data_IF_397824084958
#
_entry.id   IF_397824084958
#
_cell.length_a   1.000
_cell.length_b   1.000
_cell.length_c   1.000
_cell.angle_alpha   90.00
_cell.angle_beta   90.00
_cell.angle_gamma   90.00
#
_symmetry.space_group_name_H-M   'P 1'
#
loop_
_entity.id
_entity.type
_entity.pdbx_description
1 polymer ?
#
# COMPACT_ATOMS: atom_id res chain seq x y z
N UNK A 1 -17.01 1.24 22.00
CA UNK A 1 -16.10 0.97 21.00
C UNK A 1 -16.53 0.07 19.57
N UNK A 2 -16.14 1.04 18.92
CA UNK A 2 -16.82 0.81 17.18
C UNK A 2 -16.03 -0.82 16.92
N UNK A 3 -16.80 -1.50 16.46
CA UNK A 3 -16.65 -3.21 16.22
C UNK A 3 -15.32 -2.82 15.33
N UNK A 4 -14.34 -3.76 15.39
CA UNK A 4 -13.12 -4.07 14.70
C UNK A 4 -13.33 -4.54 12.95
N UNK A 5 -13.45 -3.55 12.18
CA UNK A 5 -13.75 -4.44 11.15
C UNK A 5 -13.19 -5.78 10.63
N UNK A 6 -14.10 -7.18 10.30
CA UNK A 6 -13.40 -8.16 9.85
C UNK A 6 -13.88 -8.51 8.94
N UNK A 7 -12.43 -9.02 7.69
CA UNK A 7 -12.84 -9.59 6.11
C UNK A 7 -11.97 -10.70 6.53
N UNK A 8 -12.80 -11.81 5.81
CA UNK A 8 -12.84 -13.58 5.50
C UNK A 8 -11.99 -13.67 7.35
N UNK A 9 -12.50 -13.46 8.04
CA UNK A 9 -12.17 -13.84 9.70
C UNK A 9 -10.81 -12.97 10.25
N UNK A 10 -9.63 -12.20 8.96
CA UNK A 10 -8.73 -11.38 9.81
C UNK A 10 -9.46 -9.67 9.96
N UNK A 11 -8.85 -9.58 11.46
CA UNK A 11 -9.18 -7.89 11.85
C UNK A 11 -8.26 -6.41 10.75
N UNK A 12 -8.70 -5.43 10.55
CA UNK A 12 -8.57 -4.86 10.40
C UNK A 12 -7.15 -4.00 11.29
N UNK A 13 -6.10 -3.77 10.44
CA UNK A 13 -4.98 -3.13 11.23
C UNK A 13 -4.90 -1.94 11.76
N UNK A 14 -4.53 -1.51 12.65
CA UNK A 14 -4.84 -0.09 12.78
C UNK A 14 -3.40 0.74 12.75
N UNK A 15 -2.59 0.25 12.31
CA UNK A 15 -1.26 0.54 12.14
C UNK A 15 -1.09 2.10 11.26
N UNK A 16 -0.62 3.03 11.87
CA UNK A 16 -0.49 4.77 11.20
C UNK A 16 0.65 5.15 11.41
N UNK A 17 1.90 3.90 11.73
CA UNK A 17 3.37 4.42 11.67
C UNK A 17 3.61 5.53 10.74
N UNK A 18 4.97 6.16 10.35
CA UNK A 18 5.59 6.78 9.21
C UNK A 18 5.68 5.72 7.82
N UNK A 19 6.13 4.87 8.50
CA UNK A 19 6.22 3.10 7.35
C UNK A 19 4.95 2.98 7.52
N UNK A 20 3.51 2.22 7.61
CA UNK A 20 2.55 2.26 7.13
C UNK A 20 1.75 3.57 5.94
N UNK A 21 1.75 4.89 5.94
CA UNK A 21 1.60 5.87 5.48
C UNK A 21 2.91 6.14 4.41
N UNK A 22 3.94 5.73 3.96
CA UNK A 22 4.78 5.13 3.36
C UNK A 22 4.15 4.46 2.28
N UNK A 23 3.67 3.32 2.38
CA UNK A 23 2.88 2.85 1.89
C UNK A 23 1.69 3.24 0.70
N UNK A 24 1.08 4.13 1.28
CA UNK A 24 0.27 5.18 0.98
C UNK A 24 1.02 5.86 0.01
N UNK A 25 2.08 6.34 -0.43
CA UNK A 25 2.98 7.10 -1.15
C UNK A 25 3.49 5.93 -2.50
N UNK A 26 3.41 5.20 -2.05
CA UNK A 26 4.61 4.37 -2.83
C UNK A 26 3.56 2.74 -3.26
N UNK A 27 3.11 2.06 -2.32
CA UNK A 27 2.27 1.09 -2.66
C UNK A 27 0.79 0.80 -2.66
N UNK A 28 -0.10 1.84 -2.72
CA UNK A 28 -1.47 1.66 -2.69
C UNK A 28 -1.93 -0.02 -2.54
N UNK A 29 -2.86 -0.24 -1.38
CA UNK A 29 -3.17 -1.63 -1.53
C UNK A 29 -4.39 -2.21 -2.42
N UNK A 30 -4.49 -2.98 -2.86
CA UNK A 30 -5.59 -3.36 -3.91
C UNK A 30 -6.84 -3.91 -2.89
N UNK A 31 -8.23 -3.70 -4.07
CA UNK A 31 -9.45 -3.63 -3.32
C UNK A 31 -10.00 -5.02 -3.94
N UNK A 32 -10.64 -5.61 -3.15
CA UNK A 32 -11.59 -6.70 -3.11
C UNK A 32 -13.07 -6.08 -3.52
N UNK A 33 -13.99 -7.06 -4.37
CA UNK A 33 -14.71 -6.90 -4.72
C UNK A 33 -15.97 -6.05 -3.83
N UNK A 34 -16.11 -6.62 -2.49
CA UNK A 34 -16.85 -6.15 -1.29
C UNK A 34 -16.55 -4.46 -1.09
N UNK A 35 -14.86 -3.95 -1.71
CA UNK A 35 -14.54 -2.87 -1.14
C UNK A 35 -14.92 -1.67 -1.99
N UNK A 36 -15.84 -2.54 -3.46
CA UNK A 36 -16.12 -1.04 -4.27
C UNK A 36 -16.99 -0.21 -3.82
N UNK A 37 -18.49 -1.04 -3.09
CA UNK A 37 -19.68 -0.17 -2.72
C UNK A 37 -19.47 0.41 -1.92
N UNK A 38 -18.61 0.25 -0.84
CA UNK A 38 -18.84 0.62 0.70
C UNK A 38 -17.65 2.04 0.08
N UNK A 39 -16.70 1.53 -0.37
CA UNK A 39 -15.81 3.19 -0.76
C UNK A 39 -16.38 3.81 -1.70
N UNK A 40 -17.32 3.63 -2.38
CA UNK A 40 -18.40 4.21 -3.31
C UNK A 40 -19.17 5.10 -2.97
N UNK A 41 -19.83 4.19 -1.81
CA UNK A 41 -20.65 4.80 -0.60
C UNK A 41 -20.39 5.74 0.01
N UNK A 42 -19.43 5.40 0.37
CA UNK A 42 -18.67 6.20 1.81
C UNK A 42 -18.38 7.91 0.79
N UNK A 43 -17.75 8.31 -0.55
CA UNK A 43 -17.59 8.94 -1.31
C UNK A 43 -18.74 9.82 -1.69
N UNK A 44 -19.87 9.21 -1.49
CA UNK A 44 -21.17 9.82 -2.04
C UNK A 44 -20.82 9.82 -3.29
N UNK A 45 -20.71 8.60 -4.18
CA UNK A 45 -21.02 7.84 -5.26
C UNK A 45 -22.15 7.10 -5.01
N UNK A 46 -23.40 7.37 -5.69
CA UNK A 46 -24.93 6.27 -6.58
C UNK A 46 -24.29 5.64 -7.34
N UNK A 47 -22.64 5.63 -7.98
CA UNK A 47 -23.03 4.93 -9.30
C UNK A 47 -21.78 3.82 -8.99
N UNK A 48 -21.23 2.31 -9.08
CA UNK A 48 -19.93 2.13 -8.59
C UNK A 48 -19.44 2.34 -9.75
N UNK A 49 -19.42 1.95 -10.85
CA UNK A 49 -18.97 2.67 -12.26
C UNK A 49 -18.21 4.06 -12.23
N UNK A 50 -19.28 5.34 -11.83
CA UNK A 50 -18.94 6.29 -12.32
C UNK A 50 -17.36 6.55 -10.78
N UNK A 51 -17.70 5.80 -9.92
CA UNK A 51 -16.84 5.57 -8.74
C UNK A 51 -14.70 5.59 -9.33
N UNK A 52 -15.77 4.16 -9.76
CA UNK A 52 -14.33 3.27 -10.71
C UNK A 52 -13.60 4.52 -11.43
N UNK A 53 -14.12 4.97 -12.28
CA UNK A 53 -13.63 5.45 -13.24
C UNK A 53 -12.83 6.86 -12.97
N UNK A 54 -13.11 7.54 -11.94
CA UNK A 54 -12.82 8.46 -11.25
C UNK A 54 -11.69 8.19 -10.00
N UNK A 55 -11.72 7.09 -9.33
CA UNK A 55 -11.03 6.70 -8.43
C UNK A 55 -10.04 5.50 -8.23
N UNK A 56 -10.15 5.05 -9.52
CA UNK A 56 -9.28 3.46 -9.77
C UNK A 56 -8.20 3.70 -11.16
N UNK A 57 -7.31 2.43 -10.91
CA UNK A 57 -6.98 2.00 -11.70
C UNK A 57 -7.01 0.23 -12.11
N UNK A 58 -6.70 -0.18 -13.48
CA UNK A 58 -6.38 -1.54 -13.25
C UNK A 58 -4.70 -1.97 -13.17
N UNK A 59 -4.46 -2.39 -12.35
CA UNK A 59 -3.38 -2.96 -12.37
C UNK A 59 -3.26 -4.62 -13.00
N UNK A 60 -1.88 -4.74 -13.51
CA UNK A 60 -1.47 -6.20 -13.58
C UNK A 60 -1.84 -7.23 -12.67
N UNK A 61 -1.82 -6.65 -11.13
CA UNK A 61 -2.27 -7.56 -9.71
C UNK A 61 -1.30 -8.62 -9.61
N UNK A 62 -1.42 -9.73 -8.74
CA UNK A 62 -0.56 -10.26 -8.25
C UNK A 62 -0.06 -11.67 -9.21
N UNK A 63 1.27 -11.84 -9.11
CA UNK A 63 1.49 -13.28 -9.68
C UNK A 63 1.45 -14.47 -8.60
N UNK A 64 0.58 -15.51 -8.97
CA UNK A 64 0.57 -16.67 -7.33
C UNK A 64 0.66 -17.97 -8.41
N UNK A 65 1.17 -18.95 -7.65
CA UNK A 65 1.59 -20.17 -8.10
C UNK A 65 0.15 -21.33 -7.53
N UNK A 66 -0.36 -22.01 -8.78
CA UNK A 66 -1.57 -22.63 -8.32
C UNK A 66 -1.58 -23.74 -9.31
N UNK A 67 -1.55 -25.18 -8.92
CA UNK A 67 -1.76 -26.76 -9.22
C UNK A 67 -0.53 -26.63 -9.92
N UNK A 68 0.95 -25.91 -9.78
CA UNK A 68 2.08 -25.98 -10.36
C UNK A 68 2.34 -24.96 -11.46
N UNK A 69 1.18 -23.61 -11.55
CA UNK A 69 1.10 -23.37 -13.00
C UNK A 69 1.39 -21.54 -12.15
N UNK A 70 1.76 -21.46 -12.70
CA UNK A 70 2.01 -19.64 -12.69
C UNK A 70 1.14 -18.54 -13.23
N UNK A 71 -0.11 -18.00 -12.22
CA UNK A 71 -1.12 -17.42 -12.77
C UNK A 71 -1.07 -16.18 -12.38
N UNK A 72 -1.89 -15.14 -13.04
CA UNK A 72 -1.67 -14.15 -12.84
C UNK A 72 -3.25 -13.28 -12.46
N UNK A 73 -3.39 -12.80 -11.18
CA UNK A 73 -4.98 -12.39 -10.84
C UNK A 73 -4.99 -10.77 -10.67
N UNK A 74 -5.31 -10.23 -11.75
CA UNK A 74 -5.75 -9.09 -12.12
C UNK A 74 -6.37 -8.23 -11.18
N UNK A 75 -5.81 -6.77 -10.40
CA UNK A 75 -6.46 -6.45 -9.26
C UNK A 75 -6.99 -4.60 -9.70
N UNK A 76 -7.69 -4.10 -9.32
CA UNK A 76 -8.39 -2.66 -8.82
C UNK A 76 -7.07 -1.99 -7.98
N UNK A 77 -6.83 -0.84 -7.99
CA UNK A 77 -5.99 -0.10 -7.11
C UNK A 77 -6.51 1.42 -7.29
N UNK A 78 -6.57 1.92 -6.12
CA UNK A 78 -6.30 3.37 -5.87
C UNK A 78 -5.81 4.21 -6.93
N UNK A 79 -6.45 4.97 -7.79
CA UNK A 79 -5.60 6.09 -8.46
C UNK A 79 -4.55 7.25 -7.52
N UNK A 80 -3.67 7.40 -8.55
CA UNK A 80 -2.41 8.31 -7.95
C UNK A 80 -2.27 9.63 -8.23
N UNK A 81 -1.95 10.08 -7.31
CA UNK A 81 -1.87 11.95 -7.47
C UNK A 81 -0.69 12.44 -8.23
N UNK A 82 -0.66 13.62 -8.61
CA UNK A 82 0.52 14.14 -9.24
C UNK A 82 1.93 14.04 -8.72
N UNK A 83 1.92 13.49 -7.27
CA UNK A 83 3.45 13.40 -6.57
C UNK A 83 3.12 12.08 -6.36
N UNK A 84 2.48 10.95 -7.22
CA UNK A 84 2.40 9.65 -7.13
C UNK A 84 1.57 9.09 -6.08
N UNK A 85 1.48 9.80 -5.00
CA UNK A 85 0.61 9.42 -3.51
C UNK A 85 -1.07 8.75 -4.24
N UNK A 86 -1.13 8.01 -3.26
CA UNK A 86 -2.76 7.23 -3.10
C UNK A 86 -3.79 8.41 -3.26
N UNK A 87 -4.13 7.94 -4.37
CA UNK A 87 -5.27 9.31 -4.26
C UNK A 87 -6.36 9.66 -3.07
N UNK A 88 -6.37 8.80 -2.11
CA UNK A 88 -7.20 9.15 -0.58
C UNK A 88 -6.09 9.52 0.26
N UNK A 89 -4.96 9.91 0.43
CA UNK A 89 -3.75 10.17 1.11
C UNK A 89 -4.75 11.53 0.92
N UNK A 90 -4.64 11.86 2.35
CA UNK A 90 -4.69 13.81 2.33
C UNK A 90 -3.27 14.41 2.89
N UNK A 91 -3.47 15.85 2.88
CA UNK A 91 -2.15 16.85 3.38
C UNK A 91 -1.78 16.57 4.55
N UNK A 92 -2.32 15.96 5.37
CA UNK A 92 -2.09 15.79 6.97
C UNK A 92 -1.83 14.17 6.78
N UNK A 93 -0.94 13.06 5.96
CA UNK A 93 -0.82 12.32 6.21
C UNK A 93 -2.17 11.25 6.53
N UNK A 94 -3.37 11.22 6.22
CA UNK A 94 -4.43 10.46 6.61
C UNK A 94 -5.33 10.09 5.36
N UNK A 95 -5.78 9.00 5.87
CA UNK A 95 -6.65 8.42 4.56
C UNK A 95 -7.81 9.10 4.49
N UNK A 96 -8.24 10.05 3.76
CA UNK A 96 -9.67 10.09 3.24
C UNK A 96 -10.92 9.13 3.20
N UNK A 97 -10.68 7.89 3.28
CA UNK A 97 -11.39 6.61 3.06
C UNK A 97 -10.87 5.58 4.56
N UNK A 98 -10.59 5.46 5.67
CA UNK A 98 -9.79 4.84 6.39
C UNK A 98 -10.45 4.22 7.12
N UNK A 99 -11.71 4.41 7.35
CA UNK A 99 -12.49 3.44 8.00
C UNK A 99 -13.54 2.19 6.75
N UNK A 100 -13.07 2.65 5.60
CA UNK A 100 -13.61 1.96 4.62
C UNK A 100 -12.60 1.38 4.00
N UNK A 101 -10.96 1.82 4.26
CA UNK A 101 -10.10 1.62 3.60
C UNK A 101 -9.93 0.22 2.57
N UNK A 102 -9.12 0.04 1.08
CA UNK A 102 -9.03 -0.88 0.72
C UNK A 102 -8.54 -2.67 1.02
N UNK A 103 -8.67 -3.60 1.19
CA UNK A 103 -8.41 -4.91 1.78
C UNK A 103 -6.63 -4.53 2.07
N UNK A 104 -6.48 -4.88 0.75
CA UNK A 104 -4.81 -4.18 0.82
C UNK A 104 -4.03 -3.21 1.38
N UNK A 105 -5.15 -2.78 2.13
CA UNK A 105 -4.54 -1.45 2.97
C UNK A 105 -5.07 -1.75 4.67
N UNK A 106 -6.17 -2.00 4.58
CA UNK A 106 -6.79 -2.57 5.91
C UNK A 106 -6.35 -3.65 6.41
N UNK A 107 -5.45 -4.69 6.04
CA UNK A 107 -5.42 -6.21 6.49
C UNK A 107 -3.42 -5.93 6.59
N UNK A 108 -3.11 -5.46 6.18
CA UNK A 108 -1.61 -5.19 5.71
C UNK A 108 -0.96 -4.16 6.96
N UNK A 109 -0.09 -4.37 7.68
CA UNK A 109 0.69 -3.54 8.20
C UNK A 109 2.13 -3.81 7.88
N UNK A 110 3.23 -3.28 8.25
CA UNK A 110 4.81 -3.23 8.45
C UNK A 110 5.61 -4.68 9.19
N UNK A 111 4.62 -4.40 10.25
CA UNK A 111 5.16 -5.21 11.42
C UNK A 111 4.32 -6.83 11.66
N UNK A 112 3.62 -7.22 10.03
CA UNK A 112 3.50 -8.50 10.24
C UNK A 112 4.30 -8.83 9.49
N UNK A 113 4.50 -10.72 9.76
CA UNK A 113 5.30 -11.52 9.27
C UNK A 113 4.74 -11.95 7.59
N UNK A 114 5.85 -12.57 6.94
CA UNK A 114 5.75 -12.68 5.88
C UNK A 114 4.60 -13.66 5.82
N UNK A 115 4.08 -14.66 6.55
CA UNK A 115 3.16 -15.67 6.27
C UNK A 115 1.78 -15.29 6.69
N UNK A 116 2.09 -14.56 7.72
CA UNK A 116 0.44 -13.52 8.46
C UNK A 116 0.14 -12.78 6.93
N UNK A 117 1.09 -12.12 6.20
CA UNK A 117 0.88 -11.38 4.99
C UNK A 117 0.24 -12.02 4.03
N UNK A 118 0.67 -13.59 3.18
CA UNK A 118 0.62 -14.23 2.86
C UNK A 118 -1.10 -15.16 2.74
N UNK A 119 -1.15 -15.11 4.15
CA UNK A 119 -2.57 -15.89 4.52
C UNK A 119 -3.56 -15.04 4.04
N UNK A 120 -3.49 -14.10 4.26
CA UNK A 120 -4.47 -13.02 4.06
C UNK A 120 -4.64 -12.40 2.68
N UNK A 121 -3.48 -12.24 2.25
CA UNK A 121 -3.07 -12.08 0.93
C UNK A 121 -4.42 -13.40 0.02
N UNK A 122 -3.96 -14.68 0.03
CA UNK A 122 -4.41 -15.74 -0.43
C UNK A 122 -5.96 -15.95 -0.18
N UNK A 123 -6.43 -15.10 0.79
CA UNK A 123 -7.95 -14.53 1.27
C UNK A 123 -8.32 -13.97 0.37
N UNK A 124 -7.60 -12.37 -0.04
CA UNK A 124 -8.71 -11.35 -0.44
C UNK A 124 -8.26 -11.83 -2.47
N UNK A 125 -7.06 -12.42 -2.62
CA UNK A 125 -6.71 -13.07 -4.20
C UNK A 125 -7.69 -13.76 -4.16
N UNK A 126 -7.96 -14.88 -3.37
CA UNK A 126 -9.09 -15.88 -3.75
C UNK A 126 -10.73 -15.03 -4.24
N UNK A 127 -11.04 -14.03 -3.38
CA UNK A 127 -12.43 -13.32 -3.62
C UNK A 127 -12.05 -12.63 -5.12
N UNK A 128 -11.29 -12.45 -5.45
CA UNK A 128 -10.92 -11.37 -6.81
C UNK A 128 -11.18 -12.34 -7.39
N UNK A 129 -10.46 -13.36 -7.75
CA UNK A 129 -10.40 -14.92 -8.58
C UNK A 129 -11.61 -15.34 -8.85
N UNK A 130 -12.48 -15.34 -7.55
CA UNK A 130 -14.00 -15.90 -7.96
C UNK A 130 -14.70 -14.53 -8.96
N UNK A 131 -14.78 -13.41 -8.64
CA UNK A 131 -15.28 -12.68 -9.40
C UNK A 131 -14.59 -12.53 -10.93
N UNK A 132 -13.67 -13.00 -11.13
CA UNK A 132 -12.82 -13.42 -12.33
C UNK A 132 -13.94 -14.55 -13.20
N UNK A 133 -13.86 -15.42 -12.45
CA UNK A 133 -14.83 -16.76 -12.65
C UNK A 133 -15.90 -16.59 -13.55
N UNK A 134 -16.59 -15.88 -12.36
CA UNK A 134 -18.32 -15.32 -12.54
C UNK A 134 -18.49 -14.46 -13.72
N UNK A 135 -17.02 -13.49 -14.11
CA UNK A 135 -17.82 -12.43 -15.17
C UNK A 135 -18.32 -11.11 -14.74
N UNK A 136 -18.08 -11.16 -12.43
CA UNK A 136 -18.59 -10.09 -12.08
C UNK A 136 -18.17 -8.77 -12.01
N UNK A 137 -19.27 -7.79 -11.09
CA UNK A 137 -18.59 -6.20 -11.35
C UNK A 137 -17.70 -6.02 -11.67
N UNK A 138 -16.48 -6.34 -10.56
CA UNK A 138 -14.99 -6.76 -10.35
C UNK A 138 -14.12 -6.61 -11.63
N UNK A 139 -14.69 -7.75 -12.37
CA UNK A 139 -13.60 -7.84 -13.26
C UNK A 139 -14.06 -7.05 -14.84
N UNK A 140 -15.58 -6.85 -14.43
CA UNK A 140 -15.89 -5.89 -15.87
C UNK A 140 -15.27 -4.03 -15.66
N UNK A 141 -15.55 -3.93 -14.32
CA UNK A 141 -14.65 -2.72 -14.25
C UNK A 141 -12.83 -2.43 -14.48
N UNK A 142 -12.07 -3.74 -14.05
CA UNK A 142 -11.03 -4.11 -14.62
C UNK A 142 -10.71 -3.60 -15.90
N UNK A 143 -11.72 -4.90 -16.96
CA UNK A 143 -11.53 -4.83 -18.56
C UNK A 143 -12.08 -3.11 -18.88
N UNK A 144 -13.03 -2.70 -18.85
CA UNK A 144 -12.98 -1.58 -18.69
C UNK A 144 -12.15 -0.07 -18.40
N UNK A 145 -11.55 0.03 -17.33
CA UNK A 145 -10.28 0.27 -17.19
C UNK A 145 -8.83 0.15 -17.65
N UNK A 146 -8.49 -1.14 -18.25
CA UNK A 146 -7.54 -1.38 -19.25
C UNK A 146 -8.06 -1.18 -20.22
N UNK A 147 -9.02 -1.76 -21.04
CA UNK A 147 -9.20 -0.85 -22.12
C UNK A 147 -9.11 0.55 -22.32
N UNK A 148 -9.33 1.89 -21.18
CA UNK A 148 -8.94 2.76 -21.36
C UNK A 148 -7.70 3.21 -21.01
N UNK A 149 -6.51 2.22 -21.05
CA UNK A 149 -5.42 2.50 -20.55
C UNK A 149 -5.13 3.34 -19.34
N UNK A 150 -5.92 3.29 -18.41
CA UNK A 150 -5.96 3.48 -16.86
C UNK A 150 -5.44 2.35 -16.33
N UNK A 151 -3.86 2.15 -16.35
CA UNK A 151 -3.09 1.05 -15.92
C UNK A 151 -2.40 1.99 -14.90
N UNK A 152 -2.19 0.75 -13.61
CA UNK A 152 -1.43 1.07 -11.88
C UNK A 152 0.12 0.45 -13.01
N UNK A 153 0.93 1.09 -12.28
CA UNK A 153 2.53 0.25 -12.14
C UNK A 153 2.61 -1.38 -11.70
N UNK A 154 3.37 -1.78 -12.08
CA UNK A 154 2.80 -3.22 -11.61
C UNK A 154 3.91 -3.44 -9.85
N UNK A 155 3.22 -4.47 -8.69
CA UNK A 155 3.66 -4.50 -7.66
C UNK A 155 4.68 -4.65 -7.83
N UNK A 156 6.00 -5.09 -8.60
CA UNK A 156 7.27 -4.84 -8.56
C UNK A 156 7.87 -4.14 -8.66
N UNK A 157 7.45 -2.62 -9.67
CA UNK A 157 7.73 -1.53 -9.90
C UNK A 157 7.68 -0.41 -8.66
N UNK A 158 6.16 -0.65 -8.09
CA UNK A 158 5.65 0.18 -7.32
C UNK A 158 6.96 -0.48 -5.79
N UNK A 159 7.37 -1.93 -5.69
CA UNK A 159 8.16 -1.84 -4.40
C UNK A 159 9.46 -1.15 -5.00
N UNK A 160 9.76 -1.47 -6.29
CA UNK A 160 11.19 -1.20 -6.63
C UNK A 160 11.25 0.67 -6.32
N UNK A 161 10.01 1.09 -6.60
CA UNK A 161 10.30 2.75 -6.34
C UNK A 161 10.24 3.28 -4.56
N UNK A 162 9.02 2.27 -3.66
CA UNK A 162 9.72 2.14 -2.52
C UNK A 162 10.38 1.62 -1.80
N UNK A 163 11.33 1.02 -2.44
CA UNK A 163 12.94 0.68 -2.01
C UNK A 163 13.73 1.92 -2.50
N UNK A 164 13.92 2.70 -3.74
CA UNK A 164 14.48 4.03 -3.68
C UNK A 164 14.40 4.98 -2.90
N UNK A 165 12.80 5.47 -2.63
CA UNK A 165 12.70 6.32 -1.70
C UNK A 165 13.20 6.46 -0.41
N UNK A 166 13.11 4.86 0.84
CA UNK A 166 13.45 4.63 1.34
C UNK A 166 15.15 4.44 1.57
N UNK A 167 15.78 4.71 0.76
CA UNK A 167 17.26 4.31 0.33
C UNK A 167 17.67 5.93 0.37
N UNK A 168 16.87 6.82 -0.40
CA UNK A 168 16.94 8.31 -0.28
C UNK A 168 16.79 9.04 1.22
N UNK A 169 16.07 8.71 1.58
CA UNK A 169 15.41 8.92 3.80
C UNK A 169 16.88 8.66 3.91
N UNK A 170 17.31 6.89 3.79
CA UNK A 170 18.58 6.95 4.63
C UNK A 170 19.52 7.74 4.33
N UNK A 171 20.13 7.87 2.89
CA UNK A 171 20.93 9.32 2.80
C UNK A 171 20.87 9.97 3.35
N UNK A 172 19.48 11.12 3.04
CA UNK A 172 19.60 12.36 3.94
C UNK A 172 19.46 12.31 5.11
N UNK A 173 19.12 11.15 6.40
CA UNK A 173 19.17 11.00 7.84
C UNK A 173 20.72 11.38 7.99
N UNK A 174 21.76 10.52 7.25
CA UNK A 174 23.12 10.94 7.02
C UNK A 174 23.77 12.25 6.90
N UNK A 175 23.26 13.07 5.59
CA UNK A 175 23.29 13.81 5.57
C UNK A 175 22.70 15.37 6.08
N UNK A 176 22.13 15.15 7.12
CA UNK A 176 21.77 15.69 8.26
C UNK A 176 22.27 15.92 9.18
N UNK A 177 22.90 14.87 9.52
CA UNK A 177 23.61 14.56 10.37
C UNK A 177 25.39 15.14 10.59
N UNK A 178 25.76 15.83 9.61
CA UNK A 178 26.88 16.24 9.53
C UNK A 178 26.78 18.11 9.27
N UNK A 179 26.32 18.82 9.77
CA UNK A 179 26.61 20.13 10.48
C UNK A 179 26.23 20.53 11.95
N UNK A 180 27.91 20.77 12.59
CA UNK A 180 28.26 21.16 13.28
C UNK A 180 28.42 20.37 14.61
N UNK A 181 29.35 20.20 14.65
CA UNK A 181 30.24 21.11 15.97
C UNK A 181 31.87 20.88 15.40
N UNK A 182 32.77 21.95 15.69
CA UNK A 182 34.11 22.42 15.90
C UNK A 182 34.41 21.47 16.91
N UNK A 183 35.86 21.25 17.29
CA UNK A 183 36.54 21.46 18.62
C UNK A 183 38.23 21.09 18.04
N UNK A 184 38.40 22.30 17.68
CA UNK A 184 40.22 22.62 17.30
C UNK A 184 40.50 22.50 18.80
N UNK A 185 40.77 21.29 19.30
CA UNK A 185 42.15 21.25 20.54
C UNK A 185 42.83 20.18 20.56
N UNK A 186 44.48 20.67 20.00
CA UNK A 186 45.63 19.57 19.75
C UNK A 186 46.25 19.55 21.24
N UNK A 187 47.24 18.38 21.44
CA UNK A 187 47.21 17.64 22.74
C UNK A 187 48.14 18.12 23.69
N UNK A 188 47.74 17.49 24.78
CA UNK A 188 49.10 17.42 26.11
C UNK A 188 48.50 17.15 27.60
N UNK A 189 49.06 15.89 28.24
CA UNK A 189 47.92 15.90 29.17
C UNK A 189 48.91 14.31 29.38
N UNK A 190 50.39 14.23 29.66
CA UNK A 190 51.45 13.35 30.83
C UNK A 190 50.65 13.03 31.98
N UNK A 191 50.35 11.93 33.11
CA UNK A 191 50.54 11.98 33.96
C UNK A 191 50.92 10.08 34.37
N UNK A 192 52.34 10.07 34.86
CA UNK A 192 52.93 8.78 35.55
C UNK A 192 51.82 7.91 37.21
N UNK A 193 52.06 7.05 36.90
CA UNK A 193 51.64 6.44 38.68
C UNK A 193 51.75 4.65 38.56
N UNK A 194 52.97 4.10 38.52
CA UNK A 194 53.07 3.28 39.87
C UNK A 194 52.09 2.26 40.43
N UNK A 195 52.08 0.82 39.89
CA UNK A 195 53.17 -0.34 40.24
C UNK A 195 53.53 -1.36 39.83
#
# INVERSE_FOLDING_TARGET
>A
MPATRTTFGFPHTECACDECVLNCRFIPGYLIPSDLAAIAAERGYENVLAFALENLLASPGATVMAAGEVLQIPTLVPQRQADGACRFLMADNRCAIHTVSPYGCSHFDVHQSNAEADERSLAGLAAIAREWKAGGLYARLWTILHAMKREAPSPLENKARLKKALFNLGTKQLDHSVAKNDYDTPPYGEQRGTN
#
